data_IF_924147625778
#
_entry.id   IF_924147625778
#
_cell.length_a   1.000
_cell.length_b   1.000
_cell.length_c   1.000
_cell.angle_alpha   90.00
_cell.angle_beta   90.00
_cell.angle_gamma   90.00
#
_symmetry.space_group_name_H-M   'P 1'
#
loop_
_entity.id
_entity.type
_entity.pdbx_description
1 polymer ?
#
# COMPACT_ATOMS: atom_id res chain seq x y z
N UNK A 1 -93.23 13.22 19.03
CA UNK A 1 -92.21 13.05 19.99
C UNK A 1 -91.19 12.97 19.70
N UNK A 2 -89.95 13.83 20.07
CA UNK A 2 -89.50 14.81 20.28
C UNK A 2 -88.71 15.99 20.91
N UNK A 3 -89.16 17.51 21.66
CA UNK A 3 -88.24 18.14 21.54
C UNK A 3 -86.81 18.31 22.18
N UNK A 4 -85.48 18.65 21.92
CA UNK A 4 -85.12 20.26 21.64
C UNK A 4 -83.61 20.07 21.65
N UNK A 5 -83.04 20.65 21.72
CA UNK A 5 -82.73 22.32 20.57
C UNK A 5 -81.35 22.48 19.76
N UNK A 6 -81.15 24.13 19.58
CA UNK A 6 -79.67 24.91 19.19
C UNK A 6 -79.00 24.08 17.70
N UNK A 7 -78.21 25.36 17.14
CA UNK A 7 -77.94 26.35 17.55
C UNK A 7 -77.34 26.60 15.70
N UNK A 8 -78.07 27.75 15.57
CA UNK A 8 -77.14 28.30 14.64
C UNK A 8 -75.69 28.89 14.35
N UNK A 9 -75.00 29.25 13.78
CA UNK A 9 -73.47 29.47 13.76
C UNK A 9 -73.93 30.00 12.52
N UNK A 10 -72.57 31.36 12.34
CA UNK A 10 -72.46 31.87 10.38
C UNK A 10 -71.35 31.02 9.76
N UNK A 11 -71.25 30.51 8.68
CA UNK A 11 -70.15 30.54 7.89
C UNK A 11 -69.24 31.38 7.74
N UNK A 12 -68.18 31.49 7.41
CA UNK A 12 -67.51 32.63 7.16
C UNK A 12 -65.97 32.12 6.44
N UNK A 13 -66.07 33.01 4.93
CA UNK A 13 -65.08 32.54 3.93
C UNK A 13 -63.98 33.19 4.33
N UNK A 14 -63.08 32.32 5.11
CA UNK A 14 -61.51 32.79 5.44
C UNK A 14 -60.95 31.54 5.73
N UNK A 15 -60.04 30.93 5.20
CA UNK A 15 -58.58 30.44 4.68
C UNK A 15 -57.96 30.34 3.24
N UNK A 16 -57.09 31.15 2.81
CA UNK A 16 -56.24 31.22 1.60
C UNK A 16 -55.10 30.74 1.90
N UNK A 17 -54.51 29.70 2.25
CA UNK A 17 -53.04 29.76 2.28
C UNK A 17 -52.01 30.17 1.86
N UNK A 18 -51.63 31.38 2.36
CA UNK A 18 -50.43 32.30 1.96
C UNK A 18 -49.03 31.22 2.41
N UNK A 19 -48.68 30.04 0.83
CA UNK A 19 -47.37 29.72 1.22
C UNK A 19 -46.40 30.76 1.16
N UNK A 20 -45.55 31.47 2.11
CA UNK A 20 -44.55 31.65 1.95
C UNK A 20 -43.14 31.33 1.30
N UNK A 21 -43.49 31.65 -0.03
CA UNK A 21 -41.95 30.96 -1.02
C UNK A 21 -41.07 31.72 -0.64
N UNK A 22 -40.40 31.13 -0.54
CA UNK A 22 -38.27 31.58 -0.07
C UNK A 22 -37.86 32.24 -1.31
N UNK A 23 -37.29 33.51 -0.67
CA UNK A 23 -36.66 34.05 -1.91
C UNK A 23 -35.53 33.20 -2.67
N UNK A 24 -36.21 32.87 -4.42
CA UNK A 24 -35.35 31.89 -4.34
C UNK A 24 -33.59 32.18 -4.98
N UNK A 25 -33.30 33.56 -4.64
CA UNK A 25 -32.14 33.82 -4.36
C UNK A 25 -30.85 33.73 -3.27
N UNK A 26 -32.06 33.06 -1.99
CA UNK A 26 -31.53 32.48 -0.77
C UNK A 26 -31.22 30.56 -1.20
N UNK A 27 -32.32 30.66 -1.86
CA UNK A 27 -31.47 28.81 -2.22
C UNK A 27 -31.13 28.61 -2.79
N UNK A 28 -30.46 29.88 -3.72
CA UNK A 28 -29.33 29.45 -5.03
C UNK A 28 -27.58 30.38 -3.72
N UNK A 29 -28.30 30.88 -3.20
CA UNK A 29 -26.94 31.12 -2.68
C UNK A 29 -26.53 30.42 -1.34
N UNK A 30 -27.40 29.76 -0.56
CA UNK A 30 -27.14 28.52 -0.09
C UNK A 30 -26.58 27.38 -0.84
N UNK A 31 -27.17 27.19 -1.86
CA UNK A 31 -26.42 25.62 -3.01
C UNK A 31 -25.10 26.61 -3.33
N UNK A 32 -24.85 27.48 -3.43
CA UNK A 32 -23.76 28.09 -4.13
C UNK A 32 -22.56 28.31 -3.17
N UNK A 33 -23.06 28.03 -1.70
CA UNK A 33 -22.16 28.29 -0.70
C UNK A 33 -22.09 26.67 -0.36
N UNK A 34 -22.92 25.99 -0.66
CA UNK A 34 -22.82 24.42 -0.47
C UNK A 34 -21.40 23.69 -1.01
N UNK A 35 -21.55 24.04 -2.55
CA UNK A 35 -20.69 23.45 -3.61
C UNK A 35 -19.57 24.69 -3.30
N UNK A 36 -19.60 25.57 -3.10
CA UNK A 36 -17.89 26.25 -1.97
C UNK A 36 -17.30 25.55 -1.12
N UNK A 37 -17.92 25.45 0.21
CA UNK A 37 -17.08 24.55 1.05
C UNK A 37 -17.09 23.14 0.46
N UNK A 38 -17.76 22.30 -0.33
CA UNK A 38 -17.25 21.01 -1.10
C UNK A 38 -16.18 20.95 -1.19
N UNK A 39 -16.04 21.64 -2.63
CA UNK A 39 -14.83 22.10 -3.56
C UNK A 39 -13.71 22.67 -2.35
N UNK A 40 -13.61 23.75 -1.40
CA UNK A 40 -12.85 23.99 -0.52
C UNK A 40 -12.26 22.88 0.43
N UNK A 41 -13.16 22.31 0.56
CA UNK A 41 -13.09 20.94 1.27
C UNK A 41 -12.38 19.76 0.33
N UNK A 42 -12.57 19.40 -0.33
CA UNK A 42 -12.14 18.29 -1.56
C UNK A 42 -10.31 18.58 -1.68
N UNK A 43 -10.12 19.95 -1.84
CA UNK A 43 -8.91 20.64 -2.53
C UNK A 43 -7.70 20.55 -1.39
N UNK A 44 -8.32 20.68 -0.19
CA UNK A 44 -7.53 20.76 1.26
C UNK A 44 -7.06 19.73 1.04
N UNK A 45 -8.06 18.17 1.29
CA UNK A 45 -7.83 17.17 1.47
C UNK A 45 -7.16 16.61 0.56
N UNK A 46 -6.99 16.87 -0.70
CA UNK A 46 -5.79 16.77 -1.74
C UNK A 46 -4.19 17.34 -1.52
N UNK A 47 -4.24 18.17 -0.93
CA UNK A 47 -3.13 18.89 -0.48
C UNK A 47 -2.46 18.04 1.12
N UNK A 48 -3.49 17.58 1.95
CA UNK A 48 -3.50 17.08 3.40
C UNK A 48 -3.15 15.69 2.78
N UNK A 49 -3.23 14.51 0.99
CA UNK A 49 -2.98 13.63 1.32
C UNK A 49 -1.41 13.36 0.39
N UNK A 50 -0.66 11.96 1.22
CA UNK A 50 0.50 11.48 0.56
C UNK A 50 -0.14 9.94 -0.34
N UNK A 51 0.54 10.02 -1.53
CA UNK A 51 0.48 8.89 -2.37
C UNK A 51 2.08 7.96 -2.23
N UNK A 52 1.88 6.80 -1.25
CA UNK A 52 2.68 6.45 -1.57
C UNK A 52 3.04 5.15 -2.21
N UNK A 53 4.08 4.89 -2.84
CA UNK A 53 3.85 3.53 -4.09
C UNK A 53 5.21 2.94 -3.09
N UNK A 54 4.91 1.59 -2.74
CA UNK A 54 5.60 0.42 -2.73
C UNK A 54 6.04 -0.41 -4.46
N UNK A 55 6.79 -0.56 -4.45
CA UNK A 55 7.38 -1.23 -6.20
C UNK A 55 9.09 -1.66 -6.01
N UNK A 56 8.53 -3.51 -5.56
CA UNK A 56 9.63 -4.11 -6.02
C UNK A 56 10.22 -4.02 -7.84
N UNK A 57 10.94 -3.77 -8.21
CA UNK A 57 11.18 -3.04 -9.54
C UNK A 57 11.89 -4.25 -10.53
N UNK A 58 12.15 -5.70 -9.75
CA UNK A 58 12.47 -6.58 -10.51
C UNK A 58 14.05 -6.72 -10.80
N UNK A 59 14.87 -6.80 -10.15
CA UNK A 59 16.18 -6.27 -10.28
C UNK A 59 16.56 -4.90 -11.62
N UNK A 60 16.12 -4.05 -11.25
CA UNK A 60 16.17 -2.58 -11.63
C UNK A 60 15.46 -2.68 -13.04
N UNK A 61 14.35 -3.92 -12.86
CA UNK A 61 13.51 -3.81 -14.59
C UNK A 61 14.42 -4.80 -16.07
N UNK A 62 15.68 -5.19 -14.95
CA UNK A 62 16.72 -6.13 -16.08
C UNK A 62 16.23 -7.15 -16.95
N UNK A 63 15.23 -7.43 -15.91
CA UNK A 63 14.19 -8.75 -16.56
C UNK A 63 13.34 -8.63 -17.87
N UNK A 64 13.04 -7.46 -18.33
CA UNK A 64 12.54 -6.79 -19.13
C UNK A 64 13.00 -6.42 -20.14
N UNK A 65 12.67 -5.95 -21.30
CA UNK A 65 13.12 -4.43 -22.49
C UNK A 65 12.71 -3.27 -21.70
N UNK A 66 13.69 -2.34 -21.71
CA UNK A 66 13.67 -0.73 -21.34
C UNK A 66 13.24 -1.18 -19.90
N UNK A 67 13.70 -1.47 -18.88
CA UNK A 67 13.27 -1.81 -17.43
C UNK A 67 13.23 -0.64 -16.75
N UNK A 68 14.46 0.31 -17.23
CA UNK A 68 14.78 2.04 -16.39
C UNK A 68 12.92 2.65 -16.75
N UNK A 69 12.95 2.95 -18.51
CA UNK A 69 12.69 3.60 -18.74
C UNK A 69 10.71 3.31 -18.44
N UNK A 70 10.60 2.00 -18.21
CA UNK A 70 8.99 1.83 -18.07
C UNK A 70 9.17 1.95 -16.51
N UNK A 71 9.94 1.69 -15.58
CA UNK A 71 9.99 2.30 -14.14
C UNK A 71 9.54 3.90 -14.02
N UNK A 72 10.35 4.12 -15.00
CA UNK A 72 10.41 5.79 -14.27
C UNK A 72 8.51 6.29 -15.16
N UNK A 73 8.41 6.06 -16.02
CA UNK A 73 7.04 6.29 -16.85
C UNK A 73 5.74 5.66 -15.84
N UNK A 74 5.92 4.33 -15.21
CA UNK A 74 4.69 4.06 -14.80
C UNK A 74 4.24 5.13 -13.21
N UNK A 75 5.76 5.67 -12.49
CA UNK A 75 5.92 6.29 -11.76
C UNK A 75 5.53 7.54 -11.99
N UNK A 76 5.76 8.28 -13.05
CA UNK A 76 4.79 9.00 -13.93
C UNK A 76 3.26 9.14 -13.92
N UNK A 77 2.91 7.80 -14.30
CA UNK A 77 1.60 7.75 -14.98
C UNK A 77 0.99 7.52 -13.40
N UNK A 78 1.26 7.02 -12.42
CA UNK A 78 0.93 6.95 -10.65
C UNK A 78 0.99 8.20 -9.78
N UNK A 79 1.88 9.27 -9.97
CA UNK A 79 2.31 10.72 -9.74
C UNK A 79 2.17 9.99 -8.01
N UNK A 80 3.14 9.18 -7.72
CA UNK A 80 3.13 9.32 -6.39
C UNK A 80 3.62 10.59 -5.25
N UNK A 81 4.08 10.55 -4.29
CA UNK A 81 4.54 11.60 -3.60
C UNK A 81 5.86 10.85 -2.78
N UNK A 82 5.84 9.70 -2.37
CA UNK A 82 7.24 8.97 -2.11
C UNK A 82 7.18 7.34 -2.85
N UNK A 83 8.06 6.83 -3.49
CA UNK A 83 8.20 5.44 -3.59
C UNK A 83 9.16 4.45 -2.54
N UNK A 84 8.83 3.68 -1.96
CA UNK A 84 9.55 3.05 -1.72
C UNK A 84 10.01 1.75 -2.68
N UNK A 85 11.60 2.11 -3.16
CA UNK A 85 11.58 0.63 -4.30
C UNK A 85 12.39 -0.29 -4.02
N UNK A 86 12.11 -1.53 -4.26
CA UNK A 86 12.93 -2.70 -3.83
C UNK A 86 13.43 -3.19 -5.24
N UNK A 87 15.14 -4.55 -5.13
CA UNK A 87 15.78 -4.69 -6.12
C UNK A 87 16.02 -4.21 -7.11
N UNK A 88 16.72 -3.22 -6.67
CA UNK A 88 17.56 -2.37 -6.90
C UNK A 88 18.81 -2.37 -7.04
N UNK A 89 19.61 -2.65 -8.60
CA UNK A 89 21.34 -3.35 -8.88
C UNK A 89 21.88 -2.03 -8.50
N UNK A 90 21.92 -1.15 -9.24
CA UNK A 90 22.70 -0.18 -9.33
C UNK A 90 22.06 1.29 -9.07
N UNK A 91 23.13 2.46 -8.78
CA UNK A 91 22.68 3.89 -8.19
C UNK A 91 22.63 4.37 -9.54
N UNK A 92 23.30 4.03 -11.12
CA UNK A 92 22.88 4.97 -11.56
C UNK A 92 21.76 4.67 -12.86
N UNK A 93 21.04 3.74 -12.32
CA UNK A 93 19.63 3.02 -12.69
C UNK A 93 18.54 3.99 -11.93
N UNK A 94 19.20 4.50 -10.30
CA UNK A 94 18.30 5.70 -9.77
C UNK A 94 18.25 6.70 -10.18
N UNK A 95 19.51 7.12 -10.40
CA UNK A 95 19.85 8.77 -11.56
C UNK A 95 18.91 9.20 -12.63
N UNK A 96 19.35 7.45 -13.68
CA UNK A 96 18.20 7.82 -15.09
C UNK A 96 16.43 8.01 -14.77
N UNK A 97 16.53 6.68 -13.38
CA UNK A 97 15.16 7.04 -13.56
C UNK A 97 14.33 8.62 -12.80
N UNK A 98 15.31 9.16 -11.51
CA UNK A 98 15.05 10.47 -11.26
C UNK A 98 15.11 11.44 -12.24
N UNK A 99 16.06 11.57 -13.34
CA UNK A 99 16.49 12.26 -14.31
C UNK A 99 15.29 12.43 -15.37
N UNK A 100 14.51 11.21 -15.82
CA UNK A 100 13.66 11.18 -16.29
C UNK A 100 11.95 11.54 -15.51
N UNK A 101 12.18 11.41 -13.74
CA UNK A 101 10.77 11.65 -13.36
C UNK A 101 10.71 13.34 -13.37
N UNK A 102 12.16 14.16 -13.44
CA UNK A 102 12.06 15.87 -13.29
C UNK A 102 11.61 16.35 -11.90
N UNK A 103 11.12 17.18 -12.06
CA UNK A 103 10.61 17.96 -10.91
C UNK A 103 10.92 17.85 -9.43
N UNK A 104 12.20 18.42 -9.21
CA UNK A 104 13.06 18.02 -7.76
C UNK A 104 13.05 16.67 -7.39
N UNK A 105 12.67 15.78 -8.06
CA UNK A 105 13.11 13.97 -7.50
C UNK A 105 13.91 14.12 -7.24
N UNK A 106 14.50 13.41 -5.59
CA UNK A 106 15.54 13.07 -5.61
C UNK A 106 15.37 11.76 -4.95
N UNK A 107 16.40 10.24 -5.21
CA UNK A 107 16.35 9.38 -4.37
C UNK A 107 17.49 9.36 -3.11
N UNK A 108 17.25 8.30 -2.47
CA UNK A 108 18.01 8.42 -0.88
C UNK A 108 18.05 6.98 -0.86
N UNK A 109 19.36 6.85 -0.64
CA UNK A 109 19.77 5.10 0.68
C UNK A 109 21.20 5.75 1.37
N UNK A 110 20.73 4.78 2.52
CA UNK A 110 21.92 4.63 3.06
C UNK A 110 21.56 3.12 3.59
N UNK A 111 23.10 2.24 4.41
CA UNK A 111 23.16 1.41 4.39
C UNK A 111 24.10 0.84 5.72
N UNK A 112 23.97 -0.33 6.61
CA UNK A 112 25.04 -0.95 7.54
C UNK A 112 25.94 -1.81 7.19
N UNK A 113 26.25 -2.25 6.00
CA UNK A 113 27.22 -3.10 5.33
C UNK A 113 27.34 -2.54 3.79
N UNK A 114 28.45 -2.73 3.23
CA UNK A 114 28.97 -2.59 2.29
C UNK A 114 28.47 -3.92 1.34
N UNK A 115 27.30 -3.78 0.69
CA UNK A 115 26.38 -4.57 -0.37
C UNK A 115 26.45 -3.67 -1.52
N UNK A 116 27.16 -5.17 -2.29
CA UNK A 116 27.71 -5.15 -4.18
C UNK A 116 26.38 -4.13 -4.73
N UNK A 117 25.47 -4.03 -4.32
CA UNK A 117 23.77 -3.27 -5.06
C UNK A 117 23.23 -2.62 -3.70
N UNK A 118 22.87 -1.53 -4.23
CA UNK A 118 21.65 -0.52 -3.42
C UNK A 118 20.79 -1.97 -2.40
N UNK A 119 20.06 -2.27 -3.49
CA UNK A 119 18.86 -2.73 -2.96
C UNK A 119 18.00 -2.31 -2.74
N UNK A 120 17.15 -1.28 -1.75
CA UNK A 120 16.45 -0.28 -1.32
C UNK A 120 17.03 0.53 -1.82
N UNK A 121 15.91 1.88 -1.94
CA UNK A 121 16.12 3.14 -1.85
C UNK A 121 14.84 4.01 -1.90
N UNK A 122 14.89 5.18 -1.29
CA UNK A 122 13.24 5.89 -1.23
C UNK A 122 13.37 7.19 -1.45
N UNK A 123 12.48 7.18 -3.20
CA UNK A 123 12.32 8.17 -3.93
C UNK A 123 11.22 8.99 -3.83
N UNK A 124 11.67 10.73 -3.52
CA UNK A 124 10.39 11.25 -3.01
C UNK A 124 10.89 13.09 -3.62
N UNK A 125 10.10 13.67 -4.10
CA UNK A 125 9.84 14.78 -4.18
C UNK A 125 9.71 15.46 -3.38
N UNK A 126 9.55 15.69 -1.81
CA UNK A 126 9.16 16.13 -0.61
C UNK A 126 10.52 16.68 0.09
N UNK A 127 10.58 17.65 1.11
CA UNK A 127 11.59 17.89 1.69
C UNK A 127 12.15 16.99 3.12
N UNK A 128 13.37 16.35 2.34
CA UNK A 128 14.17 15.31 3.78
C UNK A 128 14.33 16.36 4.72
N UNK A 129 14.07 16.44 5.76
CA UNK A 129 14.43 16.84 6.87
C UNK A 129 15.23 16.20 7.85
N UNK A 130 16.17 14.90 7.89
CA UNK A 130 16.85 14.57 8.72
C UNK A 130 18.03 13.61 7.62
N UNK A 131 18.71 13.24 8.39
CA UNK A 131 19.84 11.82 8.19
C UNK A 131 19.00 10.23 7.66
N UNK A 132 19.54 9.85 6.30
CA UNK A 132 18.68 8.36 6.28
C UNK A 132 19.67 7.42 7.30
N UNK A 133 18.66 6.53 8.13
CA UNK A 133 19.35 5.38 9.04
C UNK A 133 18.94 3.92 8.54
N UNK A 134 19.56 2.96 8.72
CA UNK A 134 19.42 1.56 8.25
C UNK A 134 19.30 0.70 8.91
N UNK A 135 18.71 -0.37 8.54
CA UNK A 135 19.17 -1.82 9.60
C UNK A 135 19.54 -2.58 8.24
N UNK A 136 19.43 -3.92 8.67
CA UNK A 136 20.27 -5.07 7.64
C UNK A 136 19.11 -5.32 6.33
N UNK A 137 18.30 -4.90 6.41
CA UNK A 137 17.21 -4.89 5.22
C UNK A 137 16.44 -3.62 5.20
N UNK A 138 16.42 -2.77 5.24
CA UNK A 138 15.35 -1.86 5.47
C UNK A 138 16.33 -0.53 5.83
N UNK A 139 15.67 1.03 5.02
CA UNK A 139 16.07 2.10 5.31
C UNK A 139 15.20 3.07 5.65
N UNK A 140 15.30 4.20 6.42
CA UNK A 140 14.64 5.43 6.91
C UNK A 140 15.37 6.60 6.57
N UNK A 141 14.02 7.28 6.18
CA UNK A 141 14.05 9.01 6.37
C UNK A 141 13.16 9.78 6.89
N UNK A 142 13.62 11.12 7.96
CA UNK A 142 11.92 11.72 7.83
C UNK A 142 11.84 12.69 6.81
N UNK A 143 10.51 13.12 6.04
CA UNK A 143 10.40 14.21 5.59
C UNK A 143 9.60 15.46 5.68
N UNK A 144 9.09 16.23 5.52
CA UNK A 144 7.71 16.81 5.51
C UNK A 144 7.13 16.92 4.06
N UNK A 145 5.95 16.65 4.50
CA UNK A 145 4.94 16.79 3.39
C UNK A 145 4.54 18.63 3.34
N UNK A 146 3.69 18.63 2.39
CA UNK A 146 3.29 19.71 1.38
C UNK A 146 2.64 20.60 2.76
N UNK A 147 2.24 20.15 3.89
CA UNK A 147 1.65 21.10 4.81
C UNK A 147 2.34 21.43 6.18
N UNK A 148 3.71 21.01 5.60
CA UNK A 148 4.63 21.23 6.83
C UNK A 148 4.95 20.04 7.52
N UNK A 149 4.02 18.92 7.63
CA UNK A 149 4.03 18.13 8.92
C UNK A 149 5.35 17.04 8.51
N UNK A 150 5.41 16.55 9.73
CA UNK A 150 6.77 15.72 9.53
C UNK A 150 6.43 14.46 9.41
N UNK A 151 7.14 13.17 8.42
CA UNK A 151 6.57 11.91 8.63
C UNK A 151 7.73 11.17 9.18
N UNK A 152 8.02 10.08 9.43
CA UNK A 152 8.62 9.16 9.29
C UNK A 152 8.78 7.94 8.17
N UNK A 153 9.34 7.77 7.15
CA UNK A 153 9.37 7.01 6.22
C UNK A 153 10.49 5.12 5.94
N UNK A 154 10.10 4.42 6.27
CA UNK A 154 10.76 3.32 6.34
C UNK A 154 10.38 2.54 4.92
N UNK A 155 11.46 1.98 3.90
CA UNK A 155 11.60 1.21 3.02
C UNK A 155 12.30 -0.22 3.59
N UNK A 156 12.09 -1.19 3.13
CA UNK A 156 12.18 -2.37 3.51
C UNK A 156 12.44 -3.62 2.19
N UNK A 157 13.37 -4.28 2.18
CA UNK A 157 13.26 -5.44 1.58
C UNK A 157 13.84 -6.68 2.43
N UNK A 158 12.52 -7.58 2.98
CA UNK A 158 13.36 -8.38 3.94
C UNK A 158 13.92 -9.69 3.25
N UNK A 159 13.88 -10.83 3.87
CA UNK A 159 15.14 -11.58 3.13
C UNK A 159 14.08 -12.65 2.49
N UNK A 160 14.12 -12.51 0.48
CA UNK A 160 13.49 -13.64 0.09
C UNK A 160 13.43 -15.20 0.11
N UNK A 161 15.18 -15.85 0.74
CA UNK A 161 15.35 -17.02 1.08
C UNK A 161 14.49 -17.81 1.90
N UNK A 162 14.14 -18.85 1.57
CA UNK A 162 13.59 -19.64 2.31
C UNK A 162 11.87 -19.37 2.55
N UNK A 163 11.54 -19.58 1.31
CA UNK A 163 10.01 -18.75 0.97
C UNK A 163 8.92 -19.64 1.45
N UNK A 164 8.58 -19.86 2.75
CA UNK A 164 7.22 -20.77 3.36
C UNK A 164 6.11 -21.36 2.54
N UNK A 165 5.29 -20.35 1.48
CA UNK A 165 4.51 -20.62 0.88
C UNK A 165 4.63 -21.57 -0.43
N UNK A 166 5.74 -21.56 -0.63
CA UNK A 166 6.32 -22.37 -1.99
C UNK A 166 6.74 -24.02 -1.27
N UNK A 167 7.02 -23.99 -0.24
CA UNK A 167 6.91 -25.17 0.65
C UNK A 167 5.81 -25.71 0.98
N UNK A 168 4.79 -25.27 0.89
CA UNK A 168 3.27 -25.36 1.64
C UNK A 168 2.82 -26.08 0.35
N UNK A 169 3.18 -25.54 -0.70
CA UNK A 169 1.91 -25.79 -1.97
C UNK A 169 2.89 -27.38 -2.72
N UNK A 170 4.45 -26.90 -2.37
CA UNK A 170 5.23 -28.55 -2.88
C UNK A 170 5.00 -29.75 -2.35
N UNK A 171 4.01 -29.37 -0.97
CA UNK A 171 4.26 -30.27 0.26
C UNK A 171 5.11 -30.85 0.87
N UNK A 172 6.57 -29.84 1.07
CA UNK A 172 7.63 -30.47 1.39
C UNK A 172 7.30 -30.56 3.31
N UNK A 173 6.14 -29.93 3.77
CA UNK A 173 6.39 -29.85 4.87
C UNK A 173 4.96 -30.30 5.58
N UNK A 174 5.16 -31.07 6.82
CA UNK A 174 4.19 -31.85 7.32
C UNK A 174 2.86 -31.05 8.59
N UNK A 175 3.81 -29.87 9.01
CA UNK A 175 2.98 -29.08 9.84
C UNK A 175 3.40 -27.45 9.33
N UNK A 176 2.46 -26.72 10.62
CA UNK A 176 2.61 -25.68 10.24
C UNK A 176 3.77 -25.05 10.92
N UNK A 177 3.94 -26.08 12.23
CA UNK A 177 5.18 -25.23 13.10
C UNK A 177 6.75 -25.50 12.33
N UNK A 178 6.71 -26.51 10.85
CA UNK A 178 7.67 -25.97 9.99
C UNK A 178 8.03 -24.99 9.26
N UNK A 179 6.55 -24.73 9.04
CA UNK A 179 6.74 -23.15 8.38
C UNK A 179 7.04 -22.15 9.38
N UNK A 180 6.63 -21.73 10.45
CA UNK A 180 7.00 -21.25 11.05
C UNK A 180 8.55 -20.72 11.90
N UNK A 181 8.94 -22.28 11.87
CA UNK A 181 10.15 -22.65 12.42
C UNK A 181 11.12 -22.15 10.81
N UNK A 182 11.00 -22.26 9.74
CA UNK A 182 11.58 -22.06 8.39
C UNK A 182 11.37 -20.44 8.61
N UNK A 183 10.31 -19.56 8.68
CA UNK A 183 10.22 -18.06 8.95
C UNK A 183 11.20 -17.84 10.05
N UNK A 184 11.27 -18.29 11.21
CA UNK A 184 12.20 -17.68 11.80
C UNK A 184 13.64 -17.93 11.82
N UNK A 185 13.95 -18.97 10.89
CA UNK A 185 15.47 -19.39 10.47
C UNK A 185 15.33 -18.41 9.21
N UNK A 186 14.81 -17.90 8.35
CA UNK A 186 14.53 -16.57 7.27
C UNK A 186 15.51 -15.94 7.54
N UNK A 187 15.17 -15.39 9.06
CA UNK A 187 15.61 -13.68 8.89
C UNK A 187 14.15 -12.98 9.07
N UNK A 188 13.26 -12.92 8.58
CA UNK A 188 12.41 -12.00 7.96
C UNK A 188 11.81 -11.41 9.18
N UNK A 189 11.79 -11.99 10.25
CA UNK A 189 11.25 -11.63 11.71
C UNK A 189 12.24 -11.30 12.19
N UNK A 190 13.71 -11.56 11.57
CA UNK A 190 15.10 -10.36 13.01
C UNK A 190 14.21 -9.18 11.52
N UNK A 191 14.69 -8.97 10.41
CA UNK A 191 14.32 -7.67 9.69
C UNK A 191 13.36 -6.57 10.47
N UNK A 192 12.13 -7.98 10.79
CA UNK A 192 11.17 -6.85 10.95
C UNK A 192 11.03 -6.32 12.55
N UNK A 193 11.79 -6.73 13.60
CA UNK A 193 12.36 -6.70 14.28
C UNK A 193 13.45 -5.59 14.61
N UNK A 194 14.13 -5.82 13.86
CA UNK A 194 15.20 -4.76 13.41
C UNK A 194 14.57 -3.04 12.99
N UNK A 195 13.71 -3.24 12.70
CA UNK A 195 12.43 -1.78 12.07
C UNK A 195 11.72 -0.90 13.32
N UNK A 196 11.49 -2.17 13.92
CA UNK A 196 10.22 -1.93 14.86
C UNK A 196 11.07 -1.79 16.23
N UNK A 197 12.30 -2.02 16.69
CA UNK A 197 13.33 -1.98 17.49
C UNK A 197 13.92 -0.60 17.92
N UNK A 198 14.15 -0.10 16.34
CA UNK A 198 14.93 0.96 15.89
C UNK A 198 14.81 1.92 16.57
N UNK A 199 16.11 2.39 17.48
CA UNK A 199 15.86 3.72 18.10
C UNK A 199 15.19 5.33 17.88
N UNK A 200 15.13 5.50 16.30
CA UNK A 200 14.17 6.28 15.85
C UNK A 200 12.71 5.99 15.76
N UNK A 201 12.45 4.59 15.36
CA UNK A 201 11.08 4.22 14.98
C UNK A 201 10.69 4.59 16.81
N UNK A 202 11.15 3.97 17.93
CA UNK A 202 10.95 4.28 18.90
C UNK A 202 10.69 5.52 19.46
N UNK A 203 11.73 6.61 19.51
CA UNK A 203 11.42 7.76 19.84
C UNK A 203 10.05 8.66 18.47
N UNK A 204 10.11 8.17 17.68
CA UNK A 204 9.05 8.60 16.79
C UNK A 204 7.31 8.50 17.65
N UNK A 205 6.85 7.06 17.78
CA UNK A 205 6.41 6.02 18.49
C UNK A 205 5.91 6.85 19.98
N UNK A 206 6.91 7.20 20.45
CA UNK A 206 6.89 7.64 22.21
C UNK A 206 6.26 8.99 21.71
N UNK A 207 6.85 9.95 20.57
CA UNK A 207 6.37 11.54 20.87
C UNK A 207 4.50 11.84 19.79
N UNK A 208 4.41 10.35 19.45
CA UNK A 208 3.23 10.37 18.71
C UNK A 208 3.58 10.53 17.12
N UNK A 209 4.51 10.58 16.54
CA UNK A 209 4.56 11.36 15.58
C UNK A 209 4.13 9.80 14.67
N UNK A 210 3.82 10.33 13.42
CA UNK A 210 3.52 9.96 12.21
C UNK A 210 4.67 9.16 11.91
N UNK A 211 4.43 7.35 11.80
CA UNK A 211 5.53 6.85 11.24
C UNK A 211 4.86 5.68 9.89
N UNK A 212 4.95 5.67 8.73
CA UNK A 212 5.23 4.43 7.40
C UNK A 212 6.20 3.32 7.31
N UNK A 213 5.65 2.07 7.08
CA UNK A 213 7.06 0.93 6.98
C UNK A 213 6.22 0.25 5.61
N UNK A 214 6.96 1.04 4.46
CA UNK A 214 6.51 0.09 3.34
C UNK A 214 7.47 -0.68 2.93
N UNK A 215 7.23 -1.99 1.89
CA UNK A 215 8.15 -2.24 1.18
C UNK A 215 7.79 -3.91 1.43
N UNK A 216 8.67 -4.77 0.33
CA UNK A 216 8.64 -6.15 0.17
C UNK A 216 8.79 -6.75 1.06
N UNK A 217 8.26 -7.68 2.41
CA UNK A 217 8.29 -8.12 3.18
C UNK A 217 8.88 -9.99 3.14
N UNK A 218 8.83 -10.40 1.38
CA UNK A 218 8.82 -11.44 1.31
C UNK A 218 8.20 -12.71 2.38
N UNK A 219 6.90 -12.51 2.98
CA UNK A 219 6.22 -13.27 3.73
C UNK A 219 4.67 -13.15 3.41
N UNK A 220 3.70 -13.76 3.49
CA UNK A 220 2.39 -13.32 3.93
C UNK A 220 1.38 -12.83 5.12
N UNK A 221 0.54 -12.43 4.93
CA UNK A 221 0.26 -11.79 6.39
C UNK A 221 -0.31 -12.71 7.23
N UNK A 222 -0.45 -12.83 7.95
CA UNK A 222 -1.36 -13.67 8.98
C UNK A 222 -3.09 -13.86 9.23
N UNK A 223 -3.25 -12.28 8.38
CA UNK A 223 -4.74 -12.25 8.04
C UNK A 223 -5.22 -12.77 6.99
N UNK A 224 -4.41 -12.84 5.92
CA UNK A 224 -4.23 -13.92 4.88
C UNK A 224 -4.42 -15.49 4.69
N UNK A 225 -3.50 -15.74 5.29
CA UNK A 225 -3.60 -17.16 5.73
C UNK A 225 -4.48 -17.46 6.41
N UNK A 226 -5.89 -17.54 6.28
CA UNK A 226 -6.98 -17.93 7.30
C UNK A 226 -7.57 -18.99 6.84
N UNK A 227 -8.69 -19.69 7.72
CA UNK A 227 -9.62 -20.90 7.53
C UNK A 227 -10.34 -20.62 6.46
N UNK A 228 -10.74 -19.25 6.11
CA UNK A 228 -10.97 -18.61 5.03
C UNK A 228 -11.20 -18.93 3.71
N UNK A 229 -9.74 -18.79 3.66
CA UNK A 229 -8.62 -18.78 2.27
C UNK A 229 -8.28 -19.75 2.24
N UNK A 230 -8.44 -20.91 3.32
CA UNK A 230 -7.61 -21.94 3.35
C UNK A 230 -7.11 -22.89 1.74
N UNK A 231 -8.43 -22.86 1.09
CA UNK A 231 -8.26 -23.46 -0.35
C UNK A 231 -7.06 -22.73 -1.68
N UNK A 232 -6.88 -21.80 -0.88
CA UNK A 232 -5.98 -20.98 -2.34
C UNK A 232 -4.31 -21.00 -1.58
N UNK A 233 -4.26 -21.61 0.02
CA UNK A 233 -3.27 -21.76 0.39
C UNK A 233 -2.57 -23.21 0.34
N UNK A 234 -3.51 -24.05 -0.58
CA UNK A 234 -2.98 -25.28 -0.83
C UNK A 234 -3.65 -26.21 0.44
N UNK A 235 -4.71 -25.75 1.05
CA UNK A 235 -4.81 -26.37 2.71
C UNK A 235 -4.81 -26.13 3.51
N UNK A 236 -3.56 -24.82 4.09
CA UNK A 236 -2.79 -24.31 4.73
C UNK A 236 -3.49 -23.25 5.50
N UNK A 237 -3.38 -23.08 6.93
CA UNK A 237 -3.61 -22.11 8.08
C UNK A 237 -2.38 -21.87 8.90
N UNK A 238 -1.94 -20.20 8.49
CA UNK A 238 -0.63 -20.13 9.29
C UNK A 238 -1.06 -18.71 9.65
N UNK A 239 -0.48 -18.24 11.00
CA UNK A 239 0.06 -17.21 11.37
C UNK A 239 1.13 -16.53 11.25
N UNK A 240 1.58 -16.06 9.95
CA UNK A 240 3.05 -15.31 9.64
C UNK A 240 3.47 -14.65 10.99
N UNK A 241 4.46 -15.11 11.40
CA UNK A 241 5.01 -13.96 12.51
C UNK A 241 5.49 -12.42 12.24
N UNK A 242 5.55 -12.25 11.05
CA UNK A 242 6.10 -10.82 10.87
C UNK A 242 5.19 -9.89 11.11
N UNK A 243 4.41 -10.15 9.94
CA UNK A 243 2.89 -8.87 9.78
C UNK A 243 2.26 -8.92 11.32
N UNK A 244 2.15 -10.17 12.47
CA UNK A 244 2.26 -10.37 13.64
C UNK A 244 2.57 -9.09 14.05
N UNK A 245 4.03 -9.00 14.68
CA UNK A 245 4.60 -8.18 14.98
C UNK A 245 4.72 -6.68 14.82
N UNK A 246 4.05 -6.43 13.19
CA UNK A 246 3.86 -4.64 13.43
C UNK A 246 2.15 -4.46 13.83
N UNK A 247 1.53 -5.37 13.94
CA UNK A 247 0.17 -5.36 14.25
C UNK A 247 0.64 -5.21 16.08
N UNK A 248 0.85 -6.39 16.75
CA UNK A 248 1.66 -5.94 17.95
C UNK A 248 2.45 -4.66 18.72
N UNK A 249 3.10 -4.24 17.67
CA UNK A 249 3.93 -2.78 17.57
C UNK A 249 2.93 -1.44 17.28
N UNK A 250 1.55 -1.89 17.50
CA UNK A 250 0.86 -0.73 17.05
C UNK A 250 0.78 -0.02 15.72
N UNK A 251 1.31 -0.69 14.72
CA UNK A 251 1.03 -0.48 13.35
C UNK A 251 0.11 -1.27 12.59
N UNK A 252 -0.61 -0.33 11.51
CA UNK A 252 -2.22 -0.83 11.21
C UNK A 252 -1.99 -1.09 9.75
N UNK A 253 -1.90 -2.37 9.26
CA UNK A 253 -2.25 -2.56 7.70
C UNK A 253 -3.11 -2.41 7.03
N UNK A 254 -2.49 -1.19 6.27
CA UNK A 254 -3.21 -0.08 5.26
C UNK A 254 -4.08 -0.97 4.46
N UNK A 255 -3.76 -2.04 3.84
CA UNK A 255 -4.72 -2.95 3.22
C UNK A 255 -5.70 -3.96 3.49
N UNK A 256 -5.41 -4.28 4.57
CA UNK A 256 -6.18 -4.67 5.56
C UNK A 256 -7.67 -4.20 6.21
N UNK A 257 -7.09 -2.92 6.61
CA UNK A 257 -7.97 -2.00 7.15
C UNK A 257 -8.77 -1.11 6.30
N UNK A 258 -8.27 -1.14 4.86
CA UNK A 258 -9.81 -1.26 4.43
C UNK A 258 -10.36 -2.35 3.53
N UNK A 259 -9.57 -3.12 3.49
CA UNK A 259 -10.28 -4.26 2.56
C UNK A 259 -9.84 -5.56 3.86
N UNK A 260 -11.15 -5.61 4.71
CA UNK A 260 -10.50 -6.61 6.60
C UNK A 260 -10.87 -8.07 5.12
N UNK A 261 -11.45 -8.49 4.59
CA UNK A 261 -11.95 -9.59 3.69
C UNK A 261 -10.91 -9.73 2.74
N UNK A 262 -10.01 -11.15 3.08
CA UNK A 262 -9.35 -11.52 2.54
C UNK A 262 -9.59 -12.89 0.71
N UNK A 263 -10.91 -13.20 1.09
CA UNK A 263 -11.57 -13.61 0.22
C UNK A 263 -12.19 -13.29 -0.81
N UNK A 264 -12.62 -11.97 -0.57
CA UNK A 264 -12.95 -11.09 -1.20
C UNK A 264 -11.86 -10.15 -2.18
N UNK A 265 -11.07 -9.74 -0.98
CA UNK A 265 -9.76 -8.61 -1.65
C UNK A 265 -8.68 -9.56 -1.18
N UNK A 266 -8.25 -10.36 -2.08
CA UNK A 266 -7.35 -11.18 -1.60
C UNK A 266 -6.24 -10.32 -1.42
N UNK A 267 -5.83 -9.55 -2.18
CA UNK A 267 -5.17 -8.48 -2.57
C UNK A 267 -3.40 -8.73 -2.68
N UNK A 268 -3.45 -10.23 -3.52
CA UNK A 268 -2.19 -10.69 -4.02
C UNK A 268 -1.35 -9.64 -5.11
N UNK A 269 0.19 -9.56 -4.20
CA UNK A 269 0.85 -8.77 -5.07
C UNK A 269 2.15 -9.62 -5.88
N UNK A 270 2.19 -10.66 -5.75
CA UNK A 270 3.09 -11.74 -5.99
C UNK A 270 2.42 -12.97 -6.38
N UNK A 271 2.48 -13.71 -7.66
CA UNK A 271 3.39 -12.73 -9.07
C UNK A 271 1.82 -12.21 -10.25
N UNK A 272 1.48 -11.08 -10.60
CA UNK A 272 0.77 -11.09 -12.01
C UNK A 272 1.12 -11.75 -13.02
N UNK A 273 2.80 -12.53 -12.99
CA UNK A 273 3.17 -12.99 -14.05
C UNK A 273 3.80 -14.67 -14.32
N UNK A 274 3.49 -14.83 -12.90
CA UNK A 274 4.34 -15.68 -12.54
C UNK A 274 2.86 -16.88 -11.75
N UNK A 275 2.38 -18.04 -12.61
CA UNK A 275 1.05 -18.75 -12.20
C UNK A 275 1.43 -20.29 -11.56
N UNK A 276 2.90 -20.64 -11.98
CA UNK A 276 3.82 -22.01 -11.93
C UNK A 276 5.00 -21.67 -11.72
N UNK A 277 5.57 -22.44 -10.35
CA UNK A 277 6.71 -22.17 -9.92
C UNK A 277 7.77 -22.53 -10.97
N UNK A 278 9.32 -21.43 -11.01
CA UNK A 278 10.16 -21.64 -11.82
C UNK A 278 11.14 -23.11 -12.07
N UNK A 279 11.45 -23.75 -10.66
CA UNK A 279 12.03 -24.96 -10.15
C UNK A 279 10.85 -26.27 -11.13
N UNK A 280 9.85 -25.94 -11.24
CA UNK A 280 9.00 -27.06 -11.92
C UNK A 280 8.42 -26.49 -13.20
N UNK A 281 9.55 -26.38 -13.74
CA UNK A 281 9.29 -25.22 -15.52
C UNK A 281 8.11 -24.59 -15.72
N UNK A 282 7.58 -23.94 -14.85
CA UNK A 282 6.50 -22.94 -14.79
C UNK A 282 5.18 -24.12 -15.22
N UNK A 283 5.23 -24.91 -14.76
CA UNK A 283 3.87 -26.12 -15.44
C UNK A 283 3.30 -26.91 -14.49
N UNK A 284 3.68 -27.67 -13.61
CA UNK A 284 3.41 -28.62 -12.53
C UNK A 284 3.09 -28.36 -11.28
N UNK A 285 3.38 -26.80 -10.38
CA UNK A 285 3.41 -26.54 -9.11
C UNK A 285 2.84 -25.88 -9.42
N UNK A 286 1.85 -25.22 -8.99
CA UNK A 286 1.12 -23.51 -9.01
C UNK A 286 1.90 -22.49 -8.29
N UNK A 287 2.38 -21.48 -8.55
CA UNK A 287 2.86 -20.55 -7.81
C UNK A 287 2.30 -19.94 -6.91
N UNK A 288 2.63 -19.58 -5.16
CA UNK A 288 1.72 -19.38 -4.59
C UNK A 288 1.34 -17.62 -4.89
N UNK A 289 0.35 -17.39 -4.71
CA UNK A 289 -0.34 -16.21 -5.26
C UNK A 289 -0.44 -15.36 -3.94
N UNK A 290 0.36 -14.32 -3.33
CA UNK A 290 0.42 -14.21 -2.14
C UNK A 290 0.81 -12.55 -2.13
N UNK A 291 0.08 -11.75 -0.69
CA UNK A 291 0.75 -10.47 -0.91
C UNK A 291 1.72 -10.48 -0.01
N UNK A 292 3.09 -9.58 -0.53
CA UNK A 292 4.21 -9.62 0.22
C UNK A 292 4.54 -8.37 0.03
N UNK A 293 4.02 -7.57 -0.49
CA UNK A 293 4.02 -5.96 -0.69
C UNK A 293 3.06 -5.17 0.39
N UNK A 294 3.76 -4.39 1.66
CA UNK A 294 2.98 -3.84 2.11
C UNK A 294 3.04 -2.34 2.83
N UNK A 295 2.07 -1.91 3.37
CA UNK A 295 2.27 -0.18 3.82
C UNK A 295 1.61 -0.56 5.17
N UNK A 296 2.41 -0.52 6.22
CA UNK A 296 1.83 -0.36 7.85
C UNK A 296 2.54 0.79 8.29
N UNK A 297 1.03 1.44 9.37
CA UNK A 297 1.10 3.13 9.42
C UNK A 297 1.04 2.74 11.11
N UNK A 298 1.93 3.74 11.65
CA UNK A 298 1.41 4.13 13.36
C UNK A 298 1.23 5.68 13.32
N UNK A 299 0.89 5.78 14.61
CA UNK A 299 0.97 7.56 15.06
C UNK A 299 -0.26 7.65 13.99
N UNK A 300 -0.74 9.63 14.07
CA UNK A 300 -1.82 10.65 13.56
C UNK A 300 -1.65 10.65 11.97
N UNK A 301 -1.73 8.93 11.57
CA UNK A 301 -1.71 9.18 10.13
C UNK A 301 -2.47 7.32 9.73
N UNK A 302 -3.38 7.95 8.80
CA UNK A 302 -4.28 6.57 8.48
C UNK A 302 -4.60 6.42 6.60
N UNK A 303 -4.49 5.12 6.29
CA UNK A 303 -5.22 5.15 5.14
C UNK A 303 -6.20 5.39 4.70
N UNK A 304 -6.52 5.90 3.09
CA UNK A 304 -8.21 6.33 3.11
C UNK A 304 -8.46 6.02 1.70
N UNK A 305 -7.20 5.61 0.87
CA UNK A 305 -6.85 4.04 -0.62
C UNK A 305 -5.99 3.34 -0.54
N UNK A 306 -6.12 1.97 -0.91
CA UNK A 306 -5.09 1.38 -1.59
C UNK A 306 -5.59 0.66 -2.90
N UNK A 307 -4.29 0.78 -3.38
CA UNK A 307 -4.60 0.08 -5.30
C UNK A 307 -3.70 -0.72 -5.63
N UNK A 308 -3.75 -1.96 -5.71
CA UNK A 308 -2.95 -2.53 -6.68
C UNK A 308 -2.37 -2.64 -7.96
N UNK A 309 -1.75 -2.40 -8.55
CA UNK A 309 -1.14 -1.94 -10.07
C UNK A 309 0.12 -2.47 -10.95
N UNK A 310 -0.50 -2.60 -11.75
CA UNK A 310 0.25 -3.23 -13.10
C UNK A 310 0.18 -2.12 -14.74
N UNK A 311 0.17 -1.06 -14.44
CA UNK A 311 -0.05 -0.35 -15.69
C UNK A 311 -1.33 -0.39 -15.72
N UNK A 312 -1.56 -0.59 -17.52
CA UNK A 312 -3.16 -0.60 -17.79
C UNK A 312 -3.18 -1.90 -19.09
N UNK A 313 -2.05 -2.40 -19.62
CA UNK A 313 -1.90 -3.38 -20.40
C UNK A 313 -2.08 -4.79 -20.09
N UNK A 314 -2.35 -5.58 -21.06
CA UNK A 314 -2.20 -7.46 -20.69
C UNK A 314 -1.03 -7.60 -20.24
N UNK A 315 -1.08 -8.35 -19.13
CA UNK A 315 0.46 -8.52 -19.12
C UNK A 315 0.69 -10.11 -19.47
N UNK A 316 1.72 -10.30 -20.29
CA UNK A 316 1.99 -11.96 -20.59
C UNK A 316 2.80 -13.16 -19.50
N UNK A 317 2.38 -13.87 -19.28
CA UNK A 317 3.26 -15.22 -18.36
C UNK A 317 4.63 -15.31 -18.68
N UNK A 318 5.32 -15.75 -17.56
CA UNK A 318 6.56 -16.19 -18.04
C UNK A 318 6.89 -17.50 -18.30
N UNK A 319 5.52 -18.09 -18.41
CA UNK A 319 5.76 -19.21 -18.95
C UNK A 319 5.85 -19.76 -20.44
N UNK A 320 5.30 -18.06 -21.22
CA UNK A 320 5.22 -17.92 -22.58
C UNK A 320 6.69 -17.97 -23.89
N UNK A 321 7.65 -18.67 -23.09
CA UNK A 321 8.94 -18.46 -24.10
C UNK A 321 10.12 -17.02 -24.02
N UNK A 322 9.59 -16.08 -23.01
CA UNK A 322 10.06 -15.05 -23.00
C UNK A 322 9.30 -13.86 -23.64
N UNK A 323 8.27 -14.02 -23.82
CA UNK A 323 7.16 -13.02 -24.38
C UNK A 323 7.15 -11.86 -23.63
N UNK A 324 6.98 -12.55 -21.52
CA UNK A 324 7.20 -11.27 -20.86
C UNK A 324 7.83 -10.51 -20.84
N UNK A 325 9.22 -10.51 -21.66
CA UNK A 325 9.94 -9.55 -21.82
C UNK A 325 10.00 -8.37 -22.10
N UNK A 326 8.62 -8.14 -23.11
CA UNK A 326 7.72 -7.29 -23.89
C UNK A 326 6.69 -6.51 -22.94
N UNK A 327 6.22 -7.08 -22.21
CA UNK A 327 5.06 -6.45 -21.15
C UNK A 327 5.53 -5.28 -20.69
N UNK A 328 4.73 -4.46 -21.08
CA UNK A 328 4.43 -2.68 -20.71
C UNK A 328 5.18 -2.36 -19.19
N UNK A 329 4.63 -3.08 -18.39
CA UNK A 329 4.85 -3.10 -16.87
C UNK A 329 6.28 -3.58 -16.66
N UNK A 330 6.81 -3.01 -15.90
CA UNK A 330 8.55 -4.13 -15.37
C UNK A 330 8.84 -4.77 -15.05
N UNK A 331 7.91 -5.13 -13.55
CA UNK A 331 8.50 -5.74 -12.92
C UNK A 331 7.35 -7.62 -12.63
N UNK A 332 7.50 -8.38 -11.80
CA UNK A 332 6.80 -9.50 -11.38
C UNK A 332 6.35 -9.28 -10.13
N UNK A 333 5.72 -7.99 -9.28
CA UNK A 333 5.02 -7.76 -8.44
C UNK A 333 4.53 -6.91 -8.65
N UNK A 334 3.01 -6.40 -8.48
CA UNK A 334 2.32 -5.44 -8.39
C UNK A 334 2.57 -4.52 -7.08
N UNK A 335 2.65 -2.89 -8.00
CA UNK A 335 2.92 -2.14 -6.51
C UNK A 335 2.26 -1.66 -6.23
N UNK A 336 1.96 -1.60 -4.90
CA UNK A 336 1.27 -1.34 -3.53
C UNK A 336 0.97 0.21 -3.68
N UNK A 337 -0.36 0.70 -4.17
CA UNK A 337 -0.47 2.09 -3.71
C UNK A 337 -1.16 2.31 -2.58
N UNK A 338 -0.81 3.33 -1.97
CA UNK A 338 -1.92 3.72 -0.70
C UNK A 338 -2.22 5.57 -0.89
N UNK A 339 -3.02 5.87 -0.13
CA UNK A 339 -3.13 6.98 -0.23
C UNK A 339 -3.40 7.40 1.38
N UNK A 340 -2.53 8.44 1.70
CA UNK A 340 -2.10 8.30 3.33
C UNK A 340 -2.89 9.72 3.91
N UNK A 341 -3.56 9.93 4.62
CA UNK A 341 -3.88 10.95 5.08
C UNK A 341 -3.54 11.41 6.88
N UNK A 342 -3.16 12.60 7.18
CA UNK A 342 -2.20 12.68 9.03
C UNK A 342 -3.57 13.79 9.42
#
# INVERSE_FOLDING_TARGET
MGTLSATERSFSWERVHRYRIRPLHAVLMNLLLLIGLATLCECSRKDSSIRLMSFNVWTSGKSVYNGLQKIARHIKKVRPDIVAMQEISDEAGLDYIVTDLADNWNWVRCTTSETWFPDVAILTNLKIVGPCTATSRAIAIPVETRTGRSLLIWNAHFNYKMFGPLAAQMKMVKSSDQLLSVELLSGRVKNAQEVLDHPLTNEWQRRNQPIVVAGDFNTPSHLDWIEATRKQHGGWVVRWPVTQLFERAGFHDAYRTLYPDANIHPGHTWSPIQRFSKEWGYKYIPEPQDRLDYVFHSGPIRAVNATLYCGTEPLTEISTNGRYKRNDYPSDHYALIVELVM
#
